data_IF_142062762345
#
_entry.id   IF_142062762345
#
_cell.length_a   1.000
_cell.length_b   1.000
_cell.length_c   1.000
_cell.angle_alpha   90.00
_cell.angle_beta   90.00
_cell.angle_gamma   90.00
#
_symmetry.space_group_name_H-M   'P 1'
#
loop_
_entity.id
_entity.type
_entity.pdbx_description
1 polymer ?
#
# COMPACT_ATOMS: atom_id res chain seq x y z
N UNK A 1 -3.77 -8.64 34.73
CA UNK A 1 -4.91 -8.97 34.11
C UNK A 1 -4.47 -9.23 32.76
N UNK A 2 -4.86 -10.27 32.38
CA UNK A 2 -4.57 -11.31 31.22
C UNK A 2 -5.49 -11.06 30.19
N UNK A 3 -5.57 -10.36 29.29
CA UNK A 3 -6.87 -10.51 28.73
C UNK A 3 -7.14 -11.38 28.02
N UNK A 4 -7.57 -12.48 27.89
CA UNK A 4 -7.81 -13.85 26.58
C UNK A 4 -8.58 -13.13 25.42
N UNK A 5 -7.63 -12.71 24.31
CA UNK A 5 -7.88 -12.42 22.76
C UNK A 5 -9.12 -13.58 22.63
N UNK A 6 -10.30 -13.35 22.47
CA UNK A 6 -11.31 -13.88 21.84
C UNK A 6 -11.18 -14.59 20.29
N UNK A 7 -11.25 -15.52 20.19
CA UNK A 7 -10.64 -16.35 18.85
C UNK A 7 -11.72 -15.66 17.27
N UNK A 8 -11.99 -14.23 17.31
CA UNK A 8 -12.81 -13.61 16.48
C UNK A 8 -12.41 -12.57 16.90
N UNK A 9 -11.60 -11.63 17.60
CA UNK A 9 -11.43 -9.92 17.81
C UNK A 9 -10.82 -9.42 16.41
N UNK A 10 -11.06 -9.07 15.59
CA UNK A 10 -10.70 -7.88 14.69
C UNK A 10 -10.04 -6.99 15.82
N UNK A 11 -8.67 -6.84 15.52
CA UNK A 11 -7.71 -5.89 15.38
C UNK A 11 -8.38 -4.25 14.67
N UNK A 12 -9.45 -3.98 16.08
CA UNK A 12 -9.96 -2.57 15.03
C UNK A 12 -9.32 -1.45 14.91
N UNK A 13 -8.35 -1.03 15.75
CA UNK A 13 -6.61 -0.51 15.05
C UNK A 13 -6.07 -0.64 13.92
N UNK A 14 -6.36 -2.06 13.82
CA UNK A 14 -5.45 -2.06 12.28
C UNK A 14 -6.69 -1.60 11.12
N UNK A 15 -7.63 -2.17 10.97
CA UNK A 15 -8.02 -2.05 10.09
C UNK A 15 -8.43 -0.29 9.80
N UNK A 16 -8.76 0.57 10.81
CA UNK A 16 -8.64 1.77 11.04
C UNK A 16 -7.41 2.73 10.33
N UNK A 17 -6.67 1.93 10.91
CA UNK A 17 -4.52 2.39 10.37
C UNK A 17 -4.67 2.26 8.35
N UNK A 18 -5.56 0.79 8.58
CA UNK A 18 -5.68 0.65 6.68
C UNK A 18 -6.53 1.53 6.35
N UNK A 19 -7.03 1.97 6.42
CA UNK A 19 -8.44 3.02 5.59
C UNK A 19 -8.02 3.94 5.70
N UNK A 20 -7.14 4.78 7.18
CA UNK A 20 -6.44 6.08 6.69
C UNK A 20 -5.26 5.93 5.99
N UNK A 21 -4.91 4.79 5.60
CA UNK A 21 -3.49 4.65 4.93
C UNK A 21 -3.96 4.79 3.35
N UNK A 22 -5.55 4.27 3.00
CA UNK A 22 -5.89 4.09 1.78
C UNK A 22 -6.20 5.57 1.44
N UNK A 23 -6.85 6.50 2.07
CA UNK A 23 -6.75 7.87 2.27
C UNK A 23 -5.86 8.79 1.84
N UNK A 24 -4.62 8.33 2.31
CA UNK A 24 -3.10 8.85 2.11
C UNK A 24 -2.82 8.17 1.08
N UNK A 25 -3.06 7.48 0.57
CA UNK A 25 -2.52 6.65 -0.98
C UNK A 25 -3.32 7.78 -2.29
N UNK A 26 -4.58 8.22 -1.44
CA UNK A 26 -5.27 8.62 -2.25
C UNK A 26 -5.13 10.00 -2.51
N UNK A 27 -5.06 10.44 -1.58
CA UNK A 27 -4.14 11.91 -0.96
C UNK A 27 -2.82 11.78 -2.41
N UNK A 28 -1.89 11.31 -1.48
CA UNK A 28 -0.73 10.78 -2.79
C UNK A 28 -0.78 11.02 -4.28
N UNK A 29 -1.86 10.28 -5.05
CA UNK A 29 -2.34 10.41 -6.24
C UNK A 29 -3.34 11.90 -6.93
N UNK A 30 -3.47 12.48 -6.05
CA UNK A 30 -4.08 14.23 -6.44
C UNK A 30 -3.33 14.43 -7.41
N UNK A 31 -1.97 14.71 -7.13
CA UNK A 31 -1.34 16.06 -8.04
C UNK A 31 -1.37 14.94 -9.60
N UNK A 32 -1.89 14.09 -9.48
CA UNK A 32 -1.67 13.32 -10.89
C UNK A 32 -3.11 13.19 -11.63
N UNK A 33 -4.25 12.97 -10.69
CA UNK A 33 -5.37 12.54 -10.82
C UNK A 33 -5.64 14.21 -11.27
N UNK A 34 -5.10 15.44 -10.56
CA UNK A 34 -5.95 16.54 -10.80
C UNK A 34 -4.82 16.80 -12.29
N UNK A 35 -4.44 16.28 -13.37
CA UNK A 35 -3.74 16.54 -14.10
C UNK A 35 -2.21 17.52 -14.00
N UNK A 36 -2.23 17.74 -12.97
CA UNK A 36 -0.70 18.58 -12.70
C UNK A 36 0.96 17.86 -12.74
N UNK A 37 0.90 16.71 -12.89
CA UNK A 37 1.83 16.14 -12.88
C UNK A 37 1.69 15.26 -13.82
N UNK A 38 0.62 15.23 -14.73
CA UNK A 38 0.62 14.37 -16.34
C UNK A 38 1.48 14.84 -17.15
N UNK A 39 2.78 14.71 -17.27
CA UNK A 39 3.12 14.73 -18.87
C UNK A 39 4.82 15.88 -18.91
N UNK A 40 4.50 16.98 -18.06
CA UNK A 40 5.32 18.02 -18.12
C UNK A 40 6.62 17.77 -17.10
N UNK A 41 7.35 16.83 -17.90
CA UNK A 41 8.85 16.76 -17.19
C UNK A 41 9.60 17.85 -16.90
N UNK A 42 9.08 19.04 -17.36
CA UNK A 42 9.50 20.41 -17.78
C UNK A 42 9.13 21.31 -16.40
N UNK A 43 7.67 20.72 -15.46
CA UNK A 43 7.09 21.83 -14.81
C UNK A 43 7.93 22.46 -13.86
N UNK A 44 8.57 23.45 -14.19
CA UNK A 44 9.08 23.89 -13.07
C UNK A 44 8.70 25.24 -12.26
N UNK A 45 8.44 24.58 -11.38
CA UNK A 45 7.67 24.98 -10.28
C UNK A 45 8.58 26.56 -10.10
N UNK A 46 8.10 27.75 -9.99
CA UNK A 46 8.95 29.01 -9.47
C UNK A 46 8.30 29.47 -8.86
N UNK A 47 9.37 30.01 -7.48
CA UNK A 47 8.55 30.95 -6.41
C UNK A 47 7.66 29.26 -5.55
N UNK A 48 6.52 30.22 -5.18
CA UNK A 48 5.88 29.46 -3.73
C UNK A 48 5.25 28.14 -4.31
N UNK A 49 5.69 28.09 -5.19
CA UNK A 49 5.03 26.41 -6.04
C UNK A 49 5.49 25.37 -5.90
N UNK A 50 6.94 25.71 -5.82
CA UNK A 50 8.60 24.73 -5.47
C UNK A 50 8.25 24.19 -3.92
N UNK A 51 8.17 25.77 -3.18
CA UNK A 51 8.13 25.22 -1.51
C UNK A 51 6.70 24.02 -1.25
N UNK A 52 5.61 24.46 -1.90
CA UNK A 52 4.31 23.54 -1.91
C UNK A 52 4.96 22.51 -2.08
N UNK A 53 5.22 22.24 -3.35
CA UNK A 53 5.34 20.91 -4.24
C UNK A 53 6.82 20.38 -2.70
N UNK A 54 7.54 21.26 -2.36
CA UNK A 54 8.84 20.10 -1.89
C UNK A 54 7.94 19.78 -0.40
N UNK A 55 6.96 20.12 0.35
CA UNK A 55 6.11 20.51 1.33
C UNK A 55 5.21 18.97 1.09
N UNK A 56 4.74 18.96 0.15
CA UNK A 56 3.85 17.91 -0.44
C UNK A 56 4.67 16.90 -0.57
N UNK A 57 5.61 16.54 -1.39
CA UNK A 57 6.28 15.31 -1.25
C UNK A 57 7.19 14.85 -0.11
N UNK A 58 7.54 15.85 0.63
CA UNK A 58 8.32 15.64 2.30
C UNK A 58 7.23 14.87 2.79
N UNK A 59 6.14 15.70 3.22
CA UNK A 59 5.36 15.36 4.29
C UNK A 59 3.57 14.41 3.73
N UNK A 60 3.44 14.36 2.89
CA UNK A 60 2.34 13.64 1.97
C UNK A 60 3.00 12.05 1.90
N UNK A 61 3.32 12.67 -0.12
CA UNK A 61 4.33 11.46 -0.37
C UNK A 61 5.06 10.55 -0.02
N UNK A 62 6.18 11.41 0.38
CA UNK A 62 7.28 9.87 0.70
C UNK A 62 6.59 9.35 2.39
N UNK A 63 5.74 9.84 3.74
CA UNK A 63 5.37 9.50 4.69
C UNK A 63 4.20 8.12 4.24
N UNK A 64 3.01 8.90 3.64
CA UNK A 64 1.82 7.84 3.50
C UNK A 64 2.69 6.97 2.40
N UNK A 65 3.39 7.00 1.85
CA UNK A 65 4.01 5.49 1.07
C UNK A 65 4.46 4.63 2.10
N UNK A 66 5.41 5.42 2.96
CA UNK A 66 5.71 4.62 3.71
C UNK A 66 4.97 4.29 5.06
N UNK A 67 4.07 4.79 5.49
CA UNK A 67 2.93 3.65 6.30
C UNK A 67 2.30 3.05 5.54
N UNK A 68 1.76 3.14 4.25
CA UNK A 68 1.43 2.31 3.32
C UNK A 68 2.34 0.93 3.42
N UNK A 69 3.32 1.02 2.69
CA UNK A 69 4.40 0.08 3.01
C UNK A 69 4.35 -0.61 4.29
N UNK A 70 4.56 -0.18 5.22
CA UNK A 70 4.98 -0.76 6.23
C UNK A 70 3.29 -1.81 7.07
N UNK A 71 2.25 -1.05 6.24
CA UNK A 71 0.80 -2.00 6.77
C UNK A 71 0.66 -2.66 5.80
N UNK A 72 1.20 -2.41 4.97
CA UNK A 72 1.25 -3.90 3.94
C UNK A 72 2.08 -5.30 4.53
N UNK A 73 2.93 -4.83 5.17
CA UNK A 73 4.44 -5.83 5.32
C UNK A 73 3.69 -5.99 6.80
N UNK A 74 2.95 -5.52 7.53
CA UNK A 74 2.26 -5.82 9.14
C UNK A 74 1.49 -6.92 8.41
N UNK A 75 0.42 -6.42 7.52
CA UNK A 75 -0.99 -7.29 7.01
C UNK A 75 -0.70 -8.36 6.73
N UNK A 76 0.77 -8.90 6.14
CA UNK A 76 1.13 -10.24 5.69
C UNK A 76 1.30 -10.54 7.25
N UNK A 77 1.78 -10.29 7.63
CA UNK A 77 2.30 -11.03 9.13
C UNK A 77 1.09 -11.53 9.58
N UNK A 78 0.57 -10.77 9.93
CA UNK A 78 -1.01 -11.18 10.63
C UNK A 78 -1.66 -11.96 10.27
N UNK A 79 -1.73 -12.00 8.84
CA UNK A 79 -2.53 -12.68 7.74
C UNK A 79 -2.18 -14.05 7.90
N UNK A 80 -0.41 -14.29 7.60
CA UNK A 80 -0.26 -15.31 8.15
C UNK A 80 -0.20 -15.86 8.85
N UNK A 81 0.13 -15.42 10.25
CA UNK A 81 -0.37 -15.92 11.52
C UNK A 81 -1.94 -16.47 11.74
N UNK A 82 -2.84 -15.94 11.24
CA UNK A 82 -4.27 -16.06 11.22
C UNK A 82 -4.58 -17.42 10.32
N UNK A 83 -3.80 -17.28 9.38
CA UNK A 83 -3.73 -18.28 8.25
C UNK A 83 -3.25 -19.63 8.56
N UNK A 84 -2.36 -19.64 9.39
CA UNK A 84 -1.81 -20.68 10.11
C UNK A 84 -2.64 -21.61 11.47
N UNK A 85 -3.38 -20.68 11.76
CA UNK A 85 -4.45 -21.04 12.81
C UNK A 85 -5.38 -21.70 12.54
N UNK A 86 -6.07 -21.73 11.43
CA UNK A 86 -7.10 -21.53 10.55
C UNK A 86 -7.28 -22.27 9.21
N UNK A 87 -6.07 -22.90 8.89
CA UNK A 87 -5.75 -23.51 7.41
C UNK A 87 -4.97 -24.61 7.39
N UNK A 88 -4.97 -25.79 6.86
CA UNK A 88 -3.69 -26.45 6.82
C UNK A 88 -2.96 -26.29 5.60
N UNK A 89 -3.89 -25.10 4.63
CA UNK A 89 -2.62 -25.02 3.56
C UNK A 89 -2.44 -23.24 3.54
N UNK A 90 -1.77 -22.58 4.55
CA UNK A 90 -1.69 -21.06 4.56
C UNK A 90 -0.75 -20.77 3.38
N UNK A 91 -0.08 -21.19 3.06
CA UNK A 91 1.13 -20.84 1.64
C UNK A 91 0.08 -20.77 0.95
N UNK A 92 -0.93 -21.78 0.58
CA UNK A 92 -1.22 -21.52 -0.97
C UNK A 92 -2.80 -20.25 -1.00
N UNK A 93 -3.20 -20.13 0.10
CA UNK A 93 -3.88 -19.16 0.81
C UNK A 93 -3.14 -17.59 -0.13
N UNK A 94 -2.14 -17.71 0.33
CA UNK A 94 -1.17 -16.28 0.71
C UNK A 94 -0.72 -16.05 -0.81
N UNK A 95 0.04 -16.99 -1.82
CA UNK A 95 0.11 -17.03 -2.84
C UNK A 95 -0.70 -16.76 -4.23
N UNK A 96 -2.18 -17.04 -3.88
CA UNK A 96 -3.06 -16.67 -4.55
C UNK A 96 -3.37 -15.64 -4.47
N UNK A 97 -3.30 -14.79 -2.76
CA UNK A 97 -3.95 -13.37 -2.87
C UNK A 97 -2.47 -12.60 -3.50
N UNK A 98 -1.06 -13.16 -3.55
CA UNK A 98 -0.16 -12.05 -4.42
C UNK A 98 -0.12 -12.04 -5.81
N UNK A 99 -0.94 -13.20 -6.38
CA UNK A 99 -1.17 -13.83 -7.79
C UNK A 99 -2.62 -12.34 -7.95
N UNK A 100 -3.43 -12.54 -7.43
CA UNK A 100 -4.39 -11.41 -7.93
C UNK A 100 -3.85 -10.07 -7.67
N UNK A 101 -3.03 -9.85 -6.40
CA UNK A 101 -2.51 -8.43 -6.48
C UNK A 101 -1.83 -7.94 -7.41
N UNK A 102 -0.82 -9.24 -7.99
CA UNK A 102 0.15 -8.78 -9.11
C UNK A 102 -0.60 -8.75 -10.54
N UNK A 103 -1.32 -9.67 -10.49
CA UNK A 103 -2.58 -9.54 -11.91
C UNK A 103 -3.79 -7.95 -11.97
N UNK A 104 -3.78 -7.27 -10.82
CA UNK A 104 -4.49 -6.02 -10.44
C UNK A 104 -3.20 -4.60 -11.05
N UNK A 105 -2.36 -4.98 -10.13
CA UNK A 105 -1.03 -4.47 -10.51
C UNK A 105 -0.52 -3.82 -11.83
N UNK A 106 -0.43 -5.49 -12.38
CA UNK A 106 0.01 -5.26 -14.05
C UNK A 106 -1.27 -4.88 -14.86
N UNK A 107 -2.37 -5.16 -14.45
CA UNK A 107 -3.73 -4.44 -15.57
C UNK A 107 -3.81 -2.93 -15.32
N UNK A 108 -3.25 -2.54 -13.86
CA UNK A 108 -3.29 -0.82 -13.59
C UNK A 108 -1.81 -0.34 -14.66
N UNK A 109 -1.35 -0.65 -14.83
CA UNK A 109 -0.13 -0.37 -15.04
C UNK A 109 -0.32 -0.31 -16.35
N UNK A 110 -0.71 -1.45 -17.18
CA UNK A 110 -0.92 -1.34 -18.59
C UNK A 110 -2.87 -0.66 -18.88
N UNK A 111 -3.45 -0.55 -18.02
CA UNK A 111 -4.80 0.53 -18.21
C UNK A 111 -4.81 1.76 -17.79
N UNK A 112 -4.30 1.97 -16.55
CA UNK A 112 -4.51 3.45 -16.02
C UNK A 112 -3.17 4.17 -15.99
N UNK A 113 -1.69 3.77 -15.40
CA UNK A 113 -0.79 4.82 -15.26
C UNK A 113 0.64 3.44 -14.78
N UNK A 114 1.68 3.65 -15.81
CA UNK A 114 3.14 3.82 -15.07
C UNK A 114 3.62 3.55 -13.81
N UNK A 115 3.19 4.31 -13.13
CA UNK A 115 2.97 4.54 -11.23
C UNK A 115 2.58 3.82 -10.47
N UNK A 116 2.39 2.63 -10.78
CA UNK A 116 1.56 1.75 -9.46
C UNK A 116 2.43 1.16 -8.68
N UNK A 117 1.83 1.38 -7.30
CA UNK A 117 2.59 1.06 -6.22
C UNK A 117 2.30 -0.85 -6.04
N UNK A 118 1.28 -0.92 -6.52
CA UNK A 118 0.68 -2.23 -5.82
C UNK A 118 1.56 -3.08 -6.74
N UNK A 119 2.17 -2.98 -8.20
CA UNK A 119 2.76 -3.88 -8.19
C UNK A 119 4.17 -4.25 -7.73
N UNK A 120 5.01 -3.35 -7.47
CA UNK A 120 5.98 -2.87 -6.38
C UNK A 120 5.67 -3.88 -5.71
N UNK A 121 4.25 -3.70 -4.33
CA UNK A 121 4.32 -4.53 -3.43
C UNK A 121 4.10 -5.94 -3.63
N UNK A 122 2.81 -6.41 -5.12
CA UNK A 122 3.23 -7.86 -5.43
C UNK A 122 4.51 -8.19 -5.36
N UNK A 123 5.68 -8.19 -6.25
CA UNK A 123 7.20 -8.75 -6.03
C UNK A 123 7.15 -8.14 -4.53
N UNK A 124 7.40 -7.55 -3.78
CA UNK A 124 7.81 -7.56 -2.48
C UNK A 124 7.10 -8.37 -1.89
N UNK A 125 6.06 -8.71 -1.70
CA UNK A 125 5.21 -9.64 -1.15
C UNK A 125 5.79 -11.22 -1.61
N UNK A 126 6.01 -11.72 -3.17
CA UNK A 126 6.68 -13.25 -3.17
C UNK A 126 8.24 -12.96 -2.97
N UNK A 127 8.69 -12.07 -2.36
CA UNK A 127 10.28 -11.98 -1.94
C UNK A 127 10.32 -12.47 -0.26
N UNK A 128 9.14 -11.37 0.17
CA UNK A 128 8.43 -12.04 1.50
C UNK A 128 8.21 -13.86 1.51
N UNK A 129 7.17 -13.95 0.39
CA UNK A 129 7.29 -15.59 0.55
C UNK A 129 8.47 -16.76 0.70
N UNK A 130 9.29 -16.44 -0.22
CA UNK A 130 10.28 -16.99 -0.61
C UNK A 130 11.66 -16.60 0.62
N UNK A 131 11.56 -15.66 1.47
CA UNK A 131 12.51 -15.62 2.39
C UNK A 131 11.80 -16.35 3.72
#
# INVERSE_FOLDING_TARGET
MTQNLTQGERIHSIDIIRGIAVLGIFLVNWPIIAGVDSRDITGIYEGIDSYIRLFYDMFIQTKFYTIFSFLFGLGFYIFMNRAEAKTDRPKTLFVRRLLILLLFGFLHYVLLWDGDILHTYAITGFFLFFL
#
